data_IF_343249216700
#
_entry.id   IF_343249216700
#
_cell.length_a   1.000
_cell.length_b   1.000
_cell.length_c   1.000
_cell.angle_alpha   90.00
_cell.angle_beta   90.00
_cell.angle_gamma   90.00
#
_symmetry.space_group_name_H-M   'P 1'
#
loop_
_entity.id
_entity.type
_entity.pdbx_description
1 polymer ?
#
# COMPACT_ATOMS: atom_id res chain seq x y z
N UNK A 1 -7.07 -18.86 -5.18
CA UNK A 1 -6.03 -18.17 -4.80
C UNK A 1 -5.52 -16.74 -4.81
N UNK A 2 -5.61 -16.41 -6.57
CA UNK A 2 -5.38 -15.37 -6.78
C UNK A 2 -6.05 -14.37 -5.84
N UNK A 3 -7.44 -14.21 -5.67
CA UNK A 3 -8.79 -13.50 -5.22
C UNK A 3 -8.25 -13.31 -3.58
N UNK A 4 -7.70 -14.23 -3.26
CA UNK A 4 -7.65 -13.89 -2.00
C UNK A 4 -6.26 -13.18 -1.66
N UNK A 5 -5.46 -12.89 -2.68
CA UNK A 5 -4.65 -12.36 -2.70
C UNK A 5 -4.75 -10.58 -3.23
N UNK A 6 -5.60 -10.77 -3.75
CA UNK A 6 -6.64 -9.62 -4.20
C UNK A 6 -7.00 -8.71 -3.14
N UNK A 7 -7.95 -9.26 -2.58
CA UNK A 7 -8.79 -8.85 -1.29
C UNK A 7 -7.48 -8.57 -0.55
N UNK A 8 -6.52 -9.49 0.08
CA UNK A 8 -5.41 -8.99 1.04
C UNK A 8 -4.87 -7.82 0.55
N UNK A 9 -4.49 -7.55 -0.68
CA UNK A 9 -3.82 -6.44 -1.23
C UNK A 9 -4.29 -5.41 -1.44
N UNK A 10 -5.47 -5.58 -1.39
CA UNK A 10 -6.89 -4.49 -1.30
C UNK A 10 -6.92 -3.90 0.53
N UNK A 11 -7.09 -4.79 1.20
CA UNK A 11 -6.66 -4.18 2.58
C UNK A 11 -5.70 -3.47 3.27
N UNK A 12 -4.23 -4.24 2.35
CA UNK A 12 -3.44 -3.72 2.93
C UNK A 12 -3.34 -1.48 2.16
N UNK A 13 -3.89 -1.59 0.72
CA UNK A 13 -4.14 -0.56 0.32
C UNK A 13 -4.65 0.15 1.30
N UNK A 14 -5.81 0.07 1.79
CA UNK A 14 -6.28 0.74 2.57
C UNK A 14 -6.35 1.22 3.47
N UNK A 15 -5.42 0.08 4.57
CA UNK A 15 -4.65 0.82 5.94
C UNK A 15 -3.53 1.51 5.82
N UNK A 16 -2.74 1.34 4.41
CA UNK A 16 -1.81 2.25 4.31
C UNK A 16 -2.70 3.98 4.28
N UNK A 17 -3.80 4.07 2.91
CA UNK A 17 -4.43 5.38 2.71
C UNK A 17 -5.16 5.89 3.86
N UNK A 18 -5.39 5.06 4.92
CA UNK A 18 -5.80 5.32 6.10
C UNK A 18 -4.95 6.60 7.01
N UNK A 19 -3.56 5.78 6.78
CA UNK A 19 -2.46 6.58 7.78
C UNK A 19 -1.82 7.85 7.31
N UNK A 20 -1.74 7.36 5.95
CA UNK A 20 -1.50 8.98 4.71
C UNK A 20 -2.70 9.81 5.93
N UNK A 21 -4.28 9.64 5.40
CA UNK A 21 -5.29 10.42 5.52
C UNK A 21 -4.99 10.90 7.20
N UNK A 22 -4.79 9.88 8.13
CA UNK A 22 -4.51 10.47 9.38
C UNK A 22 -3.33 11.09 10.03
N UNK A 23 -2.15 11.82 8.59
CA UNK A 23 -1.17 11.47 9.05
C UNK A 23 -0.09 11.03 9.84
N UNK A 24 -0.72 9.84 9.97
CA UNK A 24 0.43 8.66 10.94
C UNK A 24 1.67 8.21 10.05
N UNK A 25 2.72 8.75 10.29
CA UNK A 25 3.42 8.56 9.24
C UNK A 25 4.49 7.12 9.83
N UNK A 26 4.31 7.05 11.63
CA UNK A 26 4.88 5.63 11.98
C UNK A 26 3.89 4.30 11.66
N UNK A 27 2.70 4.17 11.57
CA UNK A 27 1.70 3.56 11.00
C UNK A 27 2.17 2.79 9.68
N UNK A 28 2.12 3.67 8.77
CA UNK A 28 2.40 3.67 7.77
C UNK A 28 3.50 3.28 7.59
N UNK A 29 5.23 3.22 8.26
CA UNK A 29 6.32 2.47 8.10
C UNK A 29 6.14 1.51 8.52
N UNK A 30 5.04 0.95 9.69
CA UNK A 30 4.79 0.01 10.21
C UNK A 30 4.08 -1.17 9.43
N UNK A 31 3.31 -0.61 8.66
CA UNK A 31 2.69 -1.31 7.48
C UNK A 31 3.31 -2.03 6.26
N UNK A 32 4.50 -1.04 5.81
CA UNK A 32 5.43 -1.28 4.99
C UNK A 32 6.22 -2.11 5.54
N UNK A 33 6.86 -2.05 6.89
CA UNK A 33 7.74 -3.40 6.90
C UNK A 33 6.98 -4.55 7.39
N UNK A 34 5.60 -4.77 7.52
CA UNK A 34 4.97 -5.69 7.89
C UNK A 34 4.57 -6.91 6.46
N UNK A 35 4.12 -5.57 5.44
CA UNK A 35 3.93 -6.35 4.28
C UNK A 35 4.61 -5.87 3.07
N UNK A 36 5.17 -6.30 2.31
CA UNK A 36 5.82 -5.55 1.07
C UNK A 36 4.68 -5.88 -0.45
N UNK A 37 4.39 -4.63 -0.49
CA UNK A 37 3.73 -4.43 -1.63
C UNK A 37 4.00 -5.35 -2.71
N UNK A 38 5.15 -5.61 -3.15
CA UNK A 38 5.69 -6.33 -4.55
C UNK A 38 5.19 -8.20 -3.60
N UNK A 39 4.58 -8.65 -3.22
CA UNK A 39 4.73 -9.53 -2.51
C UNK A 39 2.81 -9.55 -2.92
N UNK A 40 2.20 -8.60 -2.83
CA UNK A 40 0.99 -8.37 -3.42
C UNK A 40 0.77 -8.33 -4.57
N UNK A 41 1.32 -7.88 -5.21
CA UNK A 41 1.55 -7.70 -6.63
C UNK A 41 2.13 -9.05 -7.52
N UNK A 42 2.48 -9.57 -7.01
CA UNK A 42 2.77 -10.76 -7.64
C UNK A 42 1.93 -12.02 -7.27
N UNK A 43 1.41 -12.08 -6.22
CA UNK A 43 0.44 -12.94 -6.07
C UNK A 43 -0.92 -12.55 -6.32
N UNK A 44 -1.68 -11.43 -6.10
CA UNK A 44 -1.99 -11.07 -7.16
C UNK A 44 -2.68 -11.53 -8.53
N UNK A 45 -1.24 -10.85 -9.47
CA UNK A 45 -1.10 -10.52 -10.85
C UNK A 45 -1.85 -9.83 -11.40
N UNK A 46 -2.15 -8.73 -10.66
CA UNK A 46 -3.02 -7.84 -10.97
C UNK A 46 -2.46 -6.32 -11.21
N UNK A 47 -2.47 -6.04 -12.41
CA UNK A 47 -2.06 -4.66 -12.91
C UNK A 47 -2.76 -3.56 -12.29
N UNK A 48 -3.89 -3.56 -11.19
CA UNK A 48 -4.61 -2.78 -10.47
C UNK A 48 -4.34 -2.58 -9.53
N UNK A 49 -3.69 -3.99 -8.86
CA UNK A 49 -3.33 -3.86 -7.50
C UNK A 49 -1.34 -3.41 -7.44
N UNK A 50 -0.86 -3.34 -8.73
CA UNK A 50 -0.14 -2.49 -8.86
C UNK A 50 -0.01 -0.98 -9.09
N UNK A 51 -0.89 -0.35 -9.93
CA UNK A 51 -0.96 0.83 -9.74
C UNK A 51 -1.69 1.83 -8.49
N UNK A 52 -2.82 0.81 -7.63
CA UNK A 52 -3.12 1.09 -5.86
C UNK A 52 -1.77 1.27 -5.43
N UNK A 53 -0.65 0.42 -5.26
CA UNK A 53 0.56 0.78 -4.46
C UNK A 53 1.30 1.59 -5.18
N UNK A 54 1.47 2.25 -6.45
CA UNK A 54 2.64 3.14 -7.41
C UNK A 54 1.28 4.79 -6.48
N UNK A 55 0.40 4.88 -6.51
CA UNK A 55 -0.05 5.60 -6.12
C UNK A 55 -0.57 5.82 -4.89
N UNK A 56 -0.49 5.32 -3.97
CA UNK A 56 -0.73 5.27 -2.11
C UNK A 56 0.92 6.01 -2.01
N UNK A 57 2.24 5.37 -2.80
CA UNK A 57 3.28 5.52 -2.55
C UNK A 57 3.87 7.36 -2.91
N UNK A 58 3.20 7.77 -4.13
CA UNK A 58 3.33 8.99 -4.24
C UNK A 58 3.09 10.12 -3.33
N UNK A 59 1.77 9.31 -3.11
CA UNK A 59 0.39 10.28 -2.36
C UNK A 59 1.30 10.39 -0.70
N UNK A 60 2.48 9.65 -0.29
CA UNK A 60 3.22 9.07 0.91
C UNK A 60 4.29 10.49 0.60
N UNK A 61 5.14 10.45 -0.70
CA UNK A 61 6.01 10.55 -0.45
C UNK A 61 5.82 12.37 -0.79
N UNK A 62 4.67 12.83 -1.17
CA UNK A 62 4.41 13.98 -1.33
C UNK A 62 4.22 14.67 -0.08
N UNK A 63 2.95 13.87 0.73
CA UNK A 63 2.91 14.28 2.25
C UNK A 63 4.04 14.65 3.21
N UNK A 64 5.08 13.52 3.09
CA UNK A 64 5.70 13.63 3.86
C UNK A 64 7.58 13.40 3.75
N UNK A 65 7.83 13.38 2.38
CA UNK A 65 9.26 13.55 1.78
C UNK A 65 9.39 14.92 1.04
N UNK A 66 8.63 16.16 1.71
CA UNK A 66 8.64 17.52 0.68
C UNK A 66 10.30 17.48 0.34
N UNK A 67 10.66 17.62 -0.90
CA UNK A 67 11.69 17.94 -1.33
C UNK A 67 11.97 19.83 -1.32
#
# INVERSE_FOLDING_TARGET
MKEAWIEKATEHLIKLQDAIDSDDKQMFLELMKRRCGNNDIIGSDSVAVAVGYANVYERALAKWINY
#
